data_IF_327570606317
#
_entry.id   IF_327570606317
#
_cell.length_a   1.000
_cell.length_b   1.000
_cell.length_c   1.000
_cell.angle_alpha   90.00
_cell.angle_beta   90.00
_cell.angle_gamma   90.00
#
_symmetry.space_group_name_H-M   'P 1'
#
loop_
_entity.id
_entity.type
_entity.pdbx_description
1 polymer ?
#
# COMPACT_ATOMS: atom_id res chain seq x y z
N UNK A 1 6.37 10.22 -10.35
CA UNK A 1 5.59 9.80 -8.66
C UNK A 1 5.17 11.18 -7.78
N UNK A 2 4.02 11.02 -7.29
CA UNK A 2 3.43 12.42 -6.40
C UNK A 2 3.41 12.45 -4.65
N UNK A 3 4.24 12.73 -4.21
CA UNK A 3 5.32 12.42 -3.04
C UNK A 3 4.64 13.36 -1.46
N UNK A 4 4.95 13.02 -0.40
CA UNK A 4 4.51 13.17 0.67
C UNK A 4 4.60 14.78 0.54
N UNK A 5 6.03 15.75 0.08
CA UNK A 5 5.77 16.80 -0.30
C UNK A 5 4.78 17.42 -0.96
N UNK A 6 4.15 16.98 -2.29
CA UNK A 6 3.28 17.34 -3.27
C UNK A 6 2.01 17.61 -2.32
N UNK A 7 1.70 16.81 -1.72
CA UNK A 7 0.65 16.29 -0.56
C UNK A 7 0.85 17.65 0.31
N UNK A 8 1.77 17.97 1.10
CA UNK A 8 1.71 19.24 2.31
C UNK A 8 1.67 20.24 1.17
N UNK A 9 2.27 20.55 0.31
CA UNK A 9 1.97 21.59 -0.23
C UNK A 9 0.53 21.79 -1.11
N UNK A 10 0.02 20.87 -1.44
CA UNK A 10 -1.80 21.06 -2.21
C UNK A 10 -1.99 20.90 -1.05
N UNK A 11 -2.43 20.61 0.06
CA UNK A 11 -2.71 21.14 1.45
C UNK A 11 -2.46 22.59 2.25
N UNK A 12 -1.58 23.02 2.01
CA UNK A 12 -1.18 24.07 2.20
C UNK A 12 -1.70 25.31 1.54
N UNK A 13 -1.72 25.11 -0.02
CA UNK A 13 -2.05 25.57 -0.59
C UNK A 13 -4.24 25.91 -1.06
N UNK A 14 -4.36 24.78 -0.99
CA UNK A 14 -6.23 24.45 -0.44
C UNK A 14 -6.42 25.50 0.70
N UNK A 15 -5.96 24.99 1.80
CA UNK A 15 -5.98 25.95 3.54
C UNK A 15 -6.09 27.61 3.21
N UNK A 16 -4.92 27.98 2.36
CA UNK A 16 -4.70 29.37 2.10
C UNK A 16 -5.45 30.18 0.93
N UNK A 17 -6.60 28.93 0.54
CA UNK A 17 -7.30 29.81 -0.53
C UNK A 17 -9.25 29.58 0.60
N UNK A 18 -9.04 29.10 1.64
CA UNK A 18 -10.39 29.01 2.51
C UNK A 18 -11.24 27.21 2.06
N UNK A 19 -10.32 26.15 1.11
CA UNK A 19 -11.19 25.57 1.11
C UNK A 19 -11.05 24.01 1.90
N UNK A 20 -11.74 23.33 2.03
CA UNK A 20 -11.94 22.09 3.20
C UNK A 20 -11.52 21.03 2.86
N UNK A 21 -10.99 20.60 1.59
CA UNK A 21 -10.94 19.50 0.98
C UNK A 21 -9.80 19.61 -0.26
N UNK A 22 -9.08 18.51 -0.59
CA UNK A 22 -8.21 19.07 -1.91
C UNK A 22 -8.14 17.36 -2.22
N UNK A 23 -8.70 17.24 -3.49
CA UNK A 23 -8.62 15.95 -4.64
C UNK A 23 -7.02 16.18 -5.05
N UNK A 24 -6.07 14.94 -5.12
CA UNK A 24 -4.93 14.98 -5.40
C UNK A 24 -5.09 13.71 -6.84
N UNK A 25 -4.90 14.16 -7.82
CA UNK A 25 -4.86 13.70 -9.23
C UNK A 25 -3.20 12.83 -9.71
N UNK A 26 -3.55 11.57 -9.54
CA UNK A 26 -1.74 11.29 -10.28
C UNK A 26 -1.64 9.75 -10.56
N UNK A 27 -0.89 9.48 -11.50
CA UNK A 27 -0.33 8.09 -12.25
C UNK A 27 -0.17 6.90 -10.74
N UNK A 28 0.79 7.82 -10.22
CA UNK A 28 1.42 6.79 -8.91
C UNK A 28 1.68 8.03 -8.04
N UNK A 29 1.45 7.20 -6.86
CA UNK A 29 1.61 7.86 -5.44
C UNK A 29 3.00 7.25 -4.34
N UNK A 30 3.49 7.96 -4.04
CA UNK A 30 4.35 7.19 -2.67
C UNK A 30 3.58 6.36 -2.24
N UNK A 31 4.24 5.11 -1.78
CA UNK A 31 4.20 4.10 -0.63
C UNK A 31 3.79 4.81 0.57
N UNK A 32 2.91 4.51 1.38
CA UNK A 32 1.95 4.97 2.83
C UNK A 32 1.19 5.99 2.26
N UNK A 33 1.38 7.10 1.34
CA UNK A 33 0.95 8.20 1.00
C UNK A 33 -0.77 8.29 1.48
N UNK A 34 -1.39 7.47 0.53
CA UNK A 34 -2.71 7.12 0.81
C UNK A 34 -3.43 6.96 2.61
N UNK A 35 -2.45 6.08 3.24
CA UNK A 35 -2.88 6.36 4.75
C UNK A 35 -2.56 7.52 5.31
N UNK A 36 -1.70 8.33 4.86
CA UNK A 36 -1.27 9.45 5.45
C UNK A 36 -2.32 10.83 4.85
N UNK A 37 -2.81 10.83 4.26
CA UNK A 37 -4.24 11.29 3.69
C UNK A 37 -5.62 10.74 3.90
N UNK A 38 -5.82 9.72 4.65
CA UNK A 38 -6.69 8.88 5.48
C UNK A 38 -6.67 9.84 6.59
N UNK A 39 -5.55 9.83 7.22
CA UNK A 39 -5.29 10.27 8.65
C UNK A 39 -5.23 12.00 8.61
N UNK A 40 -4.91 12.41 8.05
CA UNK A 40 -5.00 14.12 7.51
C UNK A 40 -7.09 14.31 7.57
N UNK A 41 -7.99 13.78 6.68
CA UNK A 41 -9.31 13.82 6.69
C UNK A 41 -9.25 15.20 5.47
N UNK A 42 -8.71 15.45 5.53
CA UNK A 42 -9.08 16.81 4.33
C UNK A 42 -8.32 16.82 2.90
N UNK A 43 -7.45 15.24 2.84
CA UNK A 43 -7.28 14.79 1.29
C UNK A 43 -7.96 13.96 0.64
N UNK A 44 -8.01 13.62 -0.26
CA UNK A 44 -8.34 12.62 -0.78
C UNK A 44 -7.86 12.52 -2.24
N UNK A 45 -6.75 10.98 -1.84
CA UNK A 45 -5.88 10.82 -3.41
C UNK A 45 -6.62 9.98 -4.49
N UNK A 46 -6.95 9.83 -5.79
CA UNK A 46 -7.33 9.08 -6.64
C UNK A 46 -6.03 8.80 -8.26
N UNK A 47 -6.24 7.53 -8.04
CA UNK A 47 -4.94 6.79 -9.39
C UNK A 47 -5.55 7.21 -10.64
N UNK A 48 -5.03 8.14 -11.40
CA UNK A 48 -5.55 7.59 -13.01
C UNK A 48 -5.14 6.78 -13.51
N UNK A 49 -6.32 5.98 -14.28
CA UNK A 49 -6.59 4.78 -14.71
C UNK A 49 -5.56 4.98 -16.21
N UNK A 50 -4.47 3.94 -16.33
CA UNK A 50 -4.26 3.79 -18.17
C UNK A 50 -5.13 4.34 -19.53
N UNK A 51 -6.32 3.61 -19.25
CA UNK A 51 -7.38 3.51 -19.82
C UNK A 51 -7.80 5.47 -20.13
N UNK A 52 -7.67 6.18 -19.46
CA UNK A 52 -7.56 7.84 -20.42
C UNK A 52 -6.84 8.20 -21.45
N UNK A 53 -5.75 7.20 -21.54
CA UNK A 53 -5.01 7.21 -22.67
C UNK A 53 -5.71 6.43 -24.11
N UNK A 54 -6.93 6.03 -23.99
CA UNK A 54 -7.49 5.13 -24.56
C UNK A 54 -8.24 6.00 -25.73
N UNK A 55 -8.20 5.69 -26.80
CA UNK A 55 -9.40 7.36 -27.38
C UNK A 55 -10.61 6.39 -27.72
N UNK A 56 -10.59 5.51 -28.21
CA UNK A 56 -11.86 4.76 -27.88
C UNK A 56 -12.95 4.77 -26.41
N UNK A 57 -12.19 5.15 -25.19
CA UNK A 57 -12.70 4.98 -24.02
C UNK A 57 -13.69 6.62 -23.41
N UNK A 58 -14.54 6.66 -23.60
CA UNK A 58 -15.45 7.53 -23.16
C UNK A 58 -15.70 8.08 -21.83
N UNK A 59 -15.69 6.85 -21.05
CA UNK A 59 -15.56 6.96 -19.40
C UNK A 59 -14.61 5.72 -18.92
N UNK A 60 -14.31 6.64 -17.82
CA UNK A 60 -12.80 6.04 -16.87
C UNK A 60 -13.31 5.77 -15.25
N UNK A 61 -12.30 5.48 -14.81
CA UNK A 61 -13.01 4.98 -13.16
C UNK A 61 -11.73 5.22 -12.80
N UNK A 62 -11.43 6.24 -11.59
CA UNK A 62 -10.71 6.40 -10.86
C UNK A 62 -10.43 5.25 -9.58
N UNK A 63 -9.31 5.46 -8.99
CA UNK A 63 -9.41 4.36 -8.04
C UNK A 63 -8.68 5.40 -6.59
N UNK A 64 -9.48 4.90 -5.67
CA UNK A 64 -8.50 5.50 -4.34
C UNK A 64 -7.09 4.11 -3.97
N UNK A 65 -6.67 4.83 -3.75
CA UNK A 65 -4.64 3.88 -3.69
C UNK A 65 -5.15 2.86 -2.54
N UNK A 66 -4.85 2.05 -2.42
CA UNK A 66 -4.60 1.48 -1.19
C UNK A 66 -3.32 1.60 -0.56
N UNK A 67 -3.38 0.84 1.02
CA UNK A 67 -2.43 1.09 1.98
C UNK A 67 -2.19 -0.49 2.67
N UNK A 68 -0.62 -0.05 3.16
CA UNK A 68 -0.57 -1.88 4.05
C UNK A 68 0.05 -1.27 5.30
N UNK A 69 -0.29 -1.42 6.73
CA UNK A 69 0.81 -1.31 7.67
C UNK A 69 1.37 -2.49 8.16
N UNK A 70 2.36 -2.74 8.80
CA UNK A 70 3.28 -3.70 8.57
C UNK A 70 4.04 -3.22 10.09
N UNK A 71 4.10 -4.27 10.58
CA UNK A 71 5.26 -4.67 12.24
C UNK A 71 5.97 -5.24 11.76
N UNK A 72 7.26 -5.24 12.52
CA UNK A 72 8.54 -5.66 12.37
C UNK A 72 8.77 -6.51 13.42
N UNK A 73 8.53 -7.75 13.50
CA UNK A 73 8.41 -9.06 14.98
C UNK A 73 9.91 -9.59 15.21
N UNK A 74 10.83 -9.03 16.09
CA UNK A 74 11.62 -9.29 16.23
C UNK A 74 11.96 -10.34 16.83
N UNK A 75 12.53 -11.39 16.23
CA UNK A 75 12.52 -12.83 17.35
C UNK A 75 13.89 -13.26 18.42
N UNK A 76 15.17 -12.25 17.76
CA UNK A 76 16.26 -12.74 18.51
C UNK A 76 16.93 -10.95 17.73
N UNK A 77 18.29 -11.18 18.14
CA UNK A 77 19.01 -9.90 17.82
C UNK A 77 19.41 -9.80 16.11
N UNK A 78 19.01 -8.82 15.50
CA UNK A 78 18.62 -9.30 13.50
C UNK A 78 18.36 -10.05 13.30
N UNK A 79 16.86 -10.72 13.56
CA UNK A 79 16.20 -11.99 13.25
C UNK A 79 14.97 -11.48 13.02
N UNK A 80 14.10 -11.42 12.14
CA UNK A 80 13.05 -10.66 12.04
C UNK A 80 12.09 -11.54 11.34
N UNK A 81 10.71 -11.24 11.75
CA UNK A 81 9.43 -11.70 10.99
C UNK A 81 8.85 -10.35 10.75
N UNK A 82 7.93 -10.63 9.75
CA UNK A 82 7.07 -9.27 9.42
C UNK A 82 5.37 -9.53 9.76
N UNK A 83 4.65 -8.94 10.07
CA UNK A 83 3.17 -8.93 10.23
C UNK A 83 2.84 -8.05 9.93
N UNK A 84 1.62 -8.10 8.53
CA UNK A 84 0.81 -7.40 8.55
C UNK A 84 -0.53 -6.99 9.72
N UNK A 85 -0.49 -5.76 9.77
CA UNK A 85 -1.69 -4.97 10.88
C UNK A 85 -2.79 -4.08 10.34
N UNK A 86 -2.54 -3.92 9.48
CA UNK A 86 -3.61 -2.94 8.84
C UNK A 86 -3.31 -3.16 6.63
N UNK A 87 -4.24 -2.85 6.66
CA UNK A 87 -4.98 -3.53 5.29
C UNK A 87 -6.01 -2.69 4.60
N UNK A 88 -5.97 -1.91 3.34
CA UNK A 88 -6.75 -1.20 2.54
C UNK A 88 -6.34 -1.04 1.03
N UNK A 89 -7.28 -1.98 0.35
CA UNK A 89 -7.59 -2.47 -1.02
C UNK A 89 -7.74 -1.24 -1.88
N UNK A 90 -7.06 -0.95 -3.29
CA UNK A 90 -7.62 -0.08 -4.23
C UNK A 90 -9.03 -0.21 -4.09
N UNK A 91 -9.66 0.67 -4.08
CA UNK A 91 -11.02 0.86 -4.04
C UNK A 91 -11.65 1.99 -5.51
N UNK A 92 -12.47 1.93 -6.16
CA UNK A 92 -13.31 2.59 -7.72
C UNK A 92 -13.67 3.61 -6.55
N UNK A 93 -13.64 4.52 -7.00
CA UNK A 93 -13.84 6.05 -6.33
C UNK A 93 -15.66 6.01 -6.58
N UNK A 94 -15.73 5.49 -7.64
CA UNK A 94 -17.10 4.88 -7.92
C UNK A 94 -17.68 3.62 -7.66
N UNK A 95 -18.13 3.30 -6.20
CA UNK A 95 -17.93 2.04 -6.00
C UNK A 95 -18.76 1.20 -5.04
N UNK A 96 -19.74 -0.04 -5.43
CA UNK A 96 -20.68 -0.65 -4.71
C UNK A 96 -20.65 -0.21 -2.77
N UNK A 97 -21.45 0.41 -1.96
CA UNK A 97 -21.18 0.55 -1.18
C UNK A 97 -21.03 -0.43 -0.23
N UNK A 98 -21.71 -1.85 -0.61
CA UNK A 98 -21.40 -3.26 0.17
C UNK A 98 -19.73 -3.58 -0.20
N UNK A 99 -19.50 -3.22 -0.90
CA UNK A 99 -17.77 -3.67 -1.37
C UNK A 99 -17.34 -2.55 -0.50
N UNK A 100 -17.61 -1.51 -0.16
CA UNK A 100 -16.74 -0.29 0.76
C UNK A 100 -17.03 -0.76 2.19
N UNK A 101 -18.33 -1.42 2.56
CA UNK A 101 -18.38 -1.73 3.77
C UNK A 101 -17.85 -3.05 3.99
N UNK A 102 -17.73 -3.91 3.20
CA UNK A 102 -16.65 -5.24 3.32
C UNK A 102 -14.97 -4.87 3.66
N UNK A 103 -15.03 -3.61 3.18
CA UNK A 103 -13.27 -3.23 2.69
C UNK A 103 -13.27 -2.76 4.04
N UNK A 104 -14.45 -2.08 4.92
CA UNK A 104 -13.77 -1.58 6.40
C UNK A 104 -14.24 -2.16 7.52
N UNK A 105 -14.81 -3.34 7.28
CA UNK A 105 -15.41 -4.52 8.27
C UNK A 105 -13.94 -5.80 8.38
N UNK A 106 -14.12 -6.14 7.25
CA UNK A 106 -12.58 -7.24 6.93
C UNK A 106 -11.85 -6.89 5.46
N UNK A 107 -11.21 -5.98 5.54
CA UNK A 107 -10.24 -5.44 4.99
C UNK A 107 -9.05 -6.88 4.27
N UNK A 108 -8.74 -7.64 5.41
CA UNK A 108 -7.94 -8.62 4.55
C UNK A 108 -8.79 -9.78 3.86
N UNK A 109 -10.29 -10.06 4.18
CA UNK A 109 -10.92 -10.47 3.07
C UNK A 109 -10.44 -10.18 1.58
N UNK A 110 -10.01 -9.17 1.20
CA UNK A 110 -10.06 -8.88 -0.15
C UNK A 110 -8.64 -8.52 -0.18
N UNK A 111 -7.89 -9.13 0.45
CA UNK A 111 -6.20 -9.60 0.19
C UNK A 111 -6.11 -11.25 -0.12
N UNK A 112 -5.65 -11.37 -1.29
CA UNK A 112 -5.31 -12.70 -2.29
C UNK A 112 -3.67 -12.86 -1.79
N UNK A 113 -2.65 -11.95 -2.18
CA UNK A 113 -1.22 -12.46 -2.11
C UNK A 113 -0.45 -11.37 -1.32
N UNK A 114 0.43 -11.76 -0.42
CA UNK A 114 1.60 -10.84 -0.10
C UNK A 114 2.86 -11.53 -0.14
N UNK A 115 3.67 -10.80 -0.34
CA UNK A 115 5.25 -10.59 -0.23
C UNK A 115 6.11 -10.05 0.61
N UNK A 116 7.57 -10.49 1.18
CA UNK A 116 8.28 -9.39 1.41
C UNK A 116 9.84 -9.42 1.41
N UNK A 117 10.63 -8.00 0.80
CA UNK A 117 11.55 -8.48 0.88
C UNK A 117 12.40 -7.60 1.95
N UNK A 118 13.04 -8.51 2.41
CA UNK A 118 13.61 -8.22 4.08
C UNK A 118 14.82 -7.00 3.32
N UNK A 119 15.66 -6.83 2.25
CA UNK A 119 16.88 -6.34 2.24
C UNK A 119 16.49 -5.53 0.96
N UNK A 120 15.30 -4.78 0.95
CA UNK A 120 14.53 -3.92 -0.26
C UNK A 120 16.00 -2.98 -0.49
N UNK A 121 16.67 -3.08 -1.98
CA UNK A 121 17.37 -1.73 -2.68
C UNK A 121 16.11 -0.48 -3.42
N UNK A 122 15.94 0.26 -3.03
CA UNK A 122 15.10 1.46 -3.34
C UNK A 122 15.53 1.96 -4.99
N UNK A 123 17.16 1.72 -5.12
CA UNK A 123 17.35 2.30 -6.23
C UNK A 123 17.73 1.47 -7.11
N UNK A 124 17.45 0.09 -6.90
CA UNK A 124 17.50 -1.04 -7.99
C UNK A 124 15.88 -1.30 -8.14
N UNK A 125 15.63 -1.30 -7.56
CA UNK A 125 13.86 -1.46 -7.36
C UNK A 125 13.43 -3.00 -7.77
N UNK A 126 14.49 -3.63 -7.92
CA UNK A 126 14.03 -5.25 -8.27
C UNK A 126 13.72 -5.76 -6.71
N UNK A 127 11.74 -6.63 -6.33
CA UNK A 127 11.64 -7.10 -5.60
C UNK A 127 11.98 -8.12 -5.45
N UNK A 128 12.51 -8.89 -4.15
CA UNK A 128 13.09 -10.49 -3.83
C UNK A 128 12.43 -10.85 -3.29
N UNK A 129 11.61 -11.42 -3.65
CA UNK A 129 10.43 -12.69 -3.21
C UNK A 129 11.37 -13.37 -2.24
N UNK A 130 11.22 -13.26 -0.56
CA UNK A 130 12.13 -13.85 0.46
C UNK A 130 11.18 -14.60 1.28
N UNK A 131 10.21 -14.15 1.43
CA UNK A 131 8.83 -14.94 1.92
C UNK A 131 7.35 -14.53 1.06
N UNK A 132 6.77 -15.55 0.93
CA UNK A 132 4.86 -15.18 0.56
C UNK A 132 3.89 -16.04 1.08
N UNK A 133 2.70 -15.29 1.07
CA UNK A 133 1.97 -16.30 1.00
C UNK A 133 0.69 -15.59 0.36
N UNK A 134 -0.15 -16.30 -0.27
CA UNK A 134 -1.22 -16.44 -1.10
C UNK A 134 -2.44 -17.51 -0.96
N UNK A 135 -3.87 -16.70 -1.03
CA UNK A 135 -4.87 -17.87 -1.19
C UNK A 135 -5.08 -18.64 -2.81
N UNK A 136 -5.34 -19.89 -2.17
CA UNK A 136 -5.79 -21.04 -3.53
C UNK A 136 -7.09 -21.16 -3.44
N UNK A 137 -7.69 -21.82 -4.35
CA UNK A 137 -9.06 -22.32 -4.22
C UNK A 137 -9.61 -23.09 -3.25
N UNK A 138 -8.28 -24.29 -2.98
CA UNK A 138 -8.57 -25.45 -2.01
C UNK A 138 -8.13 -24.48 -0.26
N UNK A 139 -7.19 -23.60 -0.07
CA UNK A 139 -7.12 -22.82 0.97
C UNK A 139 -6.97 -21.60 0.42
N UNK A 140 -7.96 -21.33 1.29
CA UNK A 140 -8.42 -19.98 1.49
C UNK A 140 -7.85 -18.98 2.47
N UNK A 141 -7.16 -19.49 3.42
CA UNK A 141 -6.32 -19.04 4.61
C UNK A 141 -5.07 -17.98 3.98
N UNK A 142 -5.22 -16.98 4.67
CA UNK A 142 -3.89 -16.10 4.41
C UNK A 142 -3.31 -16.24 5.81
N UNK A 143 -2.07 -16.25 6.02
CA UNK A 143 -1.34 -15.90 7.19
C UNK A 143 -1.20 -14.31 6.99
N UNK A 144 -1.13 -13.99 8.01
CA UNK A 144 -1.21 -12.60 8.33
C UNK A 144 0.28 -12.03 8.71
N UNK A 145 1.48 -13.39 9.64
CA UNK A 145 2.37 -12.93 9.63
C UNK A 145 3.70 -14.00 9.09
N UNK A 146 4.66 -14.11 8.50
CA UNK A 146 5.85 -14.40 7.96
C UNK A 146 6.34 -15.51 9.58
N UNK A 147 7.06 -16.53 9.15
CA UNK A 147 7.62 -17.34 9.63
C UNK A 147 8.73 -18.15 9.08
N UNK A 148 9.65 -16.94 8.83
CA UNK A 148 10.66 -17.19 8.03
C UNK A 148 11.85 -17.23 8.61
N UNK A 149 11.99 -15.91 10.09
CA UNK A 149 13.23 -15.53 11.04
C UNK A 149 14.57 -15.56 10.12
N UNK A 150 14.06 -14.21 9.51
CA UNK A 150 15.29 -13.61 8.77
C UNK A 150 15.91 -12.85 9.38
N UNK A 151 17.48 -13.86 9.51
CA UNK A 151 18.51 -13.12 9.71
C UNK A 151 19.57 -11.80 8.74
N UNK A 152 19.08 -10.46 9.40
CA UNK A 152 20.14 -9.72 8.79
C UNK A 152 21.94 -9.89 9.20
N UNK A 153 22.31 -9.32 8.09
CA UNK A 153 24.09 -9.50 8.50
C UNK A 153 24.60 -8.18 8.89
N UNK A 154 24.70 -8.24 10.12
CA UNK A 154 25.29 -6.99 11.05
C UNK A 154 24.64 -5.92 11.06
N UNK A 155 25.13 -4.91 11.55
CA UNK A 155 24.87 -3.26 11.96
C UNK A 155 24.72 -2.72 10.54
N UNK A 156 23.00 -1.40 10.64
CA UNK A 156 23.22 -0.67 9.39
C UNK A 156 22.05 -0.62 8.72
N UNK A 157 21.71 0.33 7.77
CA UNK A 157 20.72 1.23 7.46
C UNK A 157 19.73 -0.28 6.50
N UNK A 158 18.22 -0.97 6.35
CA UNK A 158 17.87 -1.82 5.28
C UNK A 158 16.71 -1.17 5.63
N UNK A 159 15.99 -1.77 3.94
CA UNK A 159 14.63 -1.23 3.98
C UNK A 159 14.14 -2.60 3.62
N UNK A 160 12.99 -2.97 4.28
CA UNK A 160 12.28 -4.06 3.97
C UNK A 160 10.80 -3.23 3.28
N UNK A 161 10.56 -3.83 2.22
CA UNK A 161 9.71 -3.89 1.31
C UNK A 161 8.45 -4.97 1.27
N UNK A 162 7.12 -4.56 1.73
CA UNK A 162 5.84 -5.33 1.52
C UNK A 162 5.30 -5.60 0.58
N UNK A 163 5.01 -5.97 -0.65
CA UNK A 163 3.97 -6.49 -1.62
C UNK A 163 2.67 -6.86 -1.37
N UNK A 164 1.66 -6.11 -1.76
CA UNK A 164 0.02 -6.66 -1.27
C UNK A 164 -0.47 -6.80 -2.72
N UNK A 165 -1.35 -8.11 -2.73
CA UNK A 165 -2.12 -7.63 -4.31
C UNK A 165 -3.35 -8.10 -4.24
N UNK A 166 -4.51 -7.12 -3.86
CA UNK A 166 -6.10 -7.24 -3.70
C UNK A 166 -6.50 -8.29 -4.42
N UNK A 167 -7.87 -8.91 -4.43
CA UNK A 167 -8.53 -9.56 -5.02
C UNK A 167 -8.86 -8.81 -6.49
N UNK A 168 -8.69 -7.52 -6.92
CA UNK A 168 -8.97 -6.60 -8.08
C UNK A 168 -7.74 -7.00 -8.70
N UNK A 169 -6.81 -7.56 -7.96
CA UNK A 169 -5.30 -7.82 -9.02
C UNK A 169 -4.60 -6.27 -8.51
N UNK A 170 -4.76 -5.65 -8.03
CA UNK A 170 -4.26 -4.48 -7.75
C UNK A 170 -2.98 -4.50 -6.63
N UNK A 171 -1.78 -3.69 -7.14
CA UNK A 171 -0.48 -3.95 -6.13
C UNK A 171 -0.92 -2.54 -5.21
N UNK A 172 -0.32 -2.74 -3.88
CA UNK A 172 -0.28 -2.02 -2.92
C UNK A 172 1.41 -2.47 -1.92
N UNK A 173 2.19 -1.31 -2.07
CA UNK A 173 3.48 -1.46 -1.86
C UNK A 173 3.83 -0.90 -0.11
N UNK A 174 4.33 -1.35 0.89
CA UNK A 174 4.58 -0.15 1.99
C UNK A 174 6.05 -1.17 2.47
N UNK A 175 6.60 0.35 2.79
CA UNK A 175 8.38 0.38 3.11
C UNK A 175 8.27 0.73 4.34
N UNK A 176 9.38 -0.27 5.13
CA UNK A 176 9.65 0.06 6.54
C UNK A 176 11.20 -0.15 6.58
N UNK A 177 11.78 1.48 6.85
CA UNK A 177 13.32 1.68 7.23
C UNK A 177 14.09 1.30 8.90
N UNK A 178 14.73 0.03 8.86
CA UNK A 178 15.28 -0.37 9.76
C UNK A 178 16.86 -0.06 10.35
N UNK A 179 16.92 0.55 11.40
CA UNK A 179 18.06 0.99 12.15
C UNK A 179 18.49 -0.41 12.65
N UNK A 180 19.44 -1.11 12.25
CA UNK A 180 19.55 -2.49 12.55
C UNK A 180 21.36 -2.21 13.61
#
# INVERSE_FOLDING_TARGET
>A
RFSRADLEQALAAARGRGARRVVCLAWEFEPDLARRAERDGNARLLAIPPEVMEPNRREVVFFEPGWLEVEICWRAPFCADVRLTGFRPCLPERGDPELRARAAEAPFDLLDFWAIDFEHDPDIALFRHRWQSYRTRNNRRLVLESDRGYTYVGPGQRTVAVKAVDVFGMETVALVRLGL
#
